data_IF_983984242085
#
_entry.id   IF_983984242085
#
_cell.length_a   1.000
_cell.length_b   1.000
_cell.length_c   1.000
_cell.angle_alpha   90.00
_cell.angle_beta   90.00
_cell.angle_gamma   90.00
#
_symmetry.space_group_name_H-M   'P 1'
#
loop_
_entity.id
_entity.type
_entity.pdbx_description
1 polymer ?
#
# COMPACT_ATOMS: atom_id res chain seq x y z
N UNK A 1 -4.27 -8.62 -6.63
CA UNK A 1 -4.08 -7.03 -6.94
C UNK A 1 -2.64 -7.14 -5.82
N UNK A 2 -2.00 -6.35 -5.94
CA UNK A 2 -0.74 -6.42 -5.18
C UNK A 2 -0.61 -4.69 -4.55
N UNK A 3 -0.39 -4.49 -3.47
CA UNK A 3 -0.27 -3.38 -2.66
C UNK A 3 0.74 -3.47 -1.74
N UNK A 4 1.08 -2.50 -0.85
CA UNK A 4 1.51 -1.93 0.69
C UNK A 4 1.47 -3.67 1.55
N UNK A 5 0.16 -3.94 1.61
CA UNK A 5 0.21 -4.98 2.63
C UNK A 5 0.31 -5.98 1.61
N UNK A 6 0.69 -6.21 0.09
CA UNK A 6 1.05 -7.50 -0.27
C UNK A 6 0.60 -8.51 -1.28
N UNK A 7 -0.25 -9.42 -1.37
CA UNK A 7 -1.03 -9.91 -2.56
C UNK A 7 -2.40 -10.19 -2.02
N UNK A 8 -3.19 -9.15 -2.60
CA UNK A 8 -4.62 -8.99 -2.16
C UNK A 8 -5.79 -9.59 -3.07
N UNK A 9 -6.92 -9.96 -2.81
CA UNK A 9 -7.91 -10.10 -3.68
C UNK A 9 -8.04 -9.29 -3.81
N UNK A 10 -8.60 -8.26 -5.05
CA UNK A 10 -9.35 -7.33 -5.49
C UNK A 10 -10.75 -7.48 -5.44
N UNK A 11 -11.90 -6.53 -4.43
CA UNK A 11 -12.94 -6.05 -4.47
C UNK A 11 -13.01 -5.55 -5.76
N UNK A 12 -14.19 -6.31 -6.55
CA UNK A 12 -14.62 -5.39 -7.93
C UNK A 12 -15.48 -4.51 -8.05
N UNK A 13 -16.43 -4.43 -6.57
CA UNK A 13 -17.19 -3.31 -6.10
C UNK A 13 -16.60 -2.47 -4.90
N UNK A 14 -15.18 -2.37 -4.68
CA UNK A 14 -15.23 -0.98 -3.87
C UNK A 14 -14.53 -0.18 -5.25
N UNK A 15 -15.28 0.82 -5.48
CA UNK A 15 -14.98 1.52 -6.42
C UNK A 15 -13.54 3.02 -6.12
N UNK A 16 -13.99 3.22 -4.66
CA UNK A 16 -12.80 4.18 -4.14
C UNK A 16 -11.79 3.63 -3.52
N UNK A 17 -11.38 1.60 -3.66
CA UNK A 17 -10.20 0.93 -3.64
C UNK A 17 -9.58 1.13 -5.03
N UNK A 18 -10.33 0.99 -6.22
CA UNK A 18 -9.86 0.42 -7.41
C UNK A 18 -9.93 1.91 -8.25
N UNK A 19 -8.52 2.12 -8.30
CA UNK A 19 -8.33 3.81 -9.62
C UNK A 19 -8.91 2.86 -11.31
N UNK A 20 -8.01 1.63 -10.98
CA UNK A 20 -7.68 1.57 -12.33
C UNK A 20 -8.74 0.62 -12.93
N UNK A 21 -9.30 0.79 -14.14
CA UNK A 21 -10.41 0.19 -14.73
C UNK A 21 -9.55 -1.47 -15.35
N UNK A 22 -10.53 -2.46 -15.30
CA UNK A 22 -10.24 -3.96 -15.57
C UNK A 22 -10.71 -4.18 -17.26
N UNK A 23 -9.85 -3.94 -17.53
CA UNK A 23 -10.18 -4.30 -19.64
C UNK A 23 -10.83 -5.15 -19.65
N UNK A 24 -11.80 -5.63 -20.42
CA UNK A 24 -12.34 -6.47 -21.13
C UNK A 24 -11.44 -7.57 -21.74
N UNK A 25 -10.08 -7.17 -22.57
CA UNK A 25 -9.17 -8.37 -22.90
C UNK A 25 -8.41 -8.57 -21.66
N UNK A 26 -8.25 -10.01 -21.10
CA UNK A 26 -6.66 -10.44 -20.41
C UNK A 26 -6.18 -10.89 -21.13
N UNK A 27 -5.69 -10.89 -22.17
CA UNK A 27 -4.90 -11.99 -22.72
C UNK A 27 -3.97 -11.78 -22.39
N UNK A 28 -3.45 -10.28 -22.45
CA UNK A 28 -1.81 -10.01 -21.92
C UNK A 28 -1.89 -9.96 -20.11
N UNK A 29 -2.77 -10.45 -19.70
CA UNK A 29 -2.35 -10.87 -18.32
C UNK A 29 -1.59 -12.33 -17.79
N UNK A 30 -0.84 -11.58 -16.70
CA UNK A 30 -0.17 -12.89 -16.02
C UNK A 30 -0.81 -13.45 -14.92
N UNK A 31 -0.70 -15.13 -15.13
CA UNK A 31 -0.90 -15.99 -13.26
C UNK A 31 0.20 -16.18 -12.65
N UNK A 32 -0.51 -15.52 -12.09
CA UNK A 32 0.14 -16.37 -10.36
C UNK A 32 -0.21 -17.23 -9.20
N UNK A 33 0.39 -18.01 -9.38
CA UNK A 33 0.10 -19.15 -8.12
C UNK A 33 0.17 -18.51 -6.83
N UNK A 34 -0.21 -19.42 -5.79
CA UNK A 34 0.14 -19.86 -4.87
C UNK A 34 1.39 -20.07 -4.37
N UNK A 35 1.95 -19.07 -3.46
CA UNK A 35 3.50 -19.46 -3.68
C UNK A 35 4.91 -18.74 -4.10
N UNK A 36 4.10 -18.13 -5.08
CA UNK A 36 4.86 -17.51 -6.10
C UNK A 36 5.23 -16.27 -5.68
N UNK A 37 6.24 -15.26 -5.55
CA UNK A 37 6.40 -13.94 -5.52
C UNK A 37 6.14 -13.07 -6.45
N UNK A 38 5.11 -12.21 -6.00
CA UNK A 38 4.33 -10.96 -7.15
C UNK A 38 4.74 -9.87 -6.48
N UNK A 39 5.38 -8.72 -7.70
CA UNK A 39 5.57 -7.52 -7.77
C UNK A 39 4.74 -6.50 -8.67
N UNK A 40 4.54 -5.66 -7.92
CA UNK A 40 4.26 -4.39 -8.96
C UNK A 40 5.48 -3.70 -9.46
N UNK A 41 6.27 -3.98 -10.53
CA UNK A 41 7.39 -3.22 -11.01
C UNK A 41 7.47 -1.38 -10.95
N UNK A 42 6.09 -0.89 -11.17
CA UNK A 42 5.38 0.29 -11.42
C UNK A 42 5.30 1.17 -9.68
N UNK A 43 5.60 0.18 -8.70
CA UNK A 43 4.91 0.78 -7.38
C UNK A 43 6.41 -0.28 -6.15
N UNK A 44 7.03 -0.86 -6.88
CA UNK A 44 7.67 -1.89 -6.43
C UNK A 44 8.95 -0.71 -5.19
N UNK A 45 8.94 0.15 -5.21
CA UNK A 45 9.56 1.29 -4.30
C UNK A 45 8.84 1.64 -2.83
N UNK A 46 7.47 1.45 -3.41
CA UNK A 46 5.88 1.90 -2.33
C UNK A 46 6.17 0.44 -1.42
N UNK A 47 6.82 -0.89 -1.89
CA UNK A 47 7.04 -2.33 -1.13
C UNK A 47 5.09 -3.10 -1.19
N UNK A 48 4.86 -2.35 -2.63
CA UNK A 48 3.52 -3.26 -3.97
C UNK A 48 4.44 -4.86 -3.86
N UNK A 49 4.73 -5.75 -3.06
CA UNK A 49 5.00 -7.25 -3.87
C UNK A 49 4.82 -7.93 -2.42
N UNK A 50 5.16 -9.18 -2.66
CA UNK A 50 4.68 -10.24 -1.73
C UNK A 50 4.59 -11.27 -2.31
N UNK A 51 4.60 -12.97 -1.55
CA UNK A 51 4.10 -14.29 -1.52
C UNK A 51 2.66 -13.67 -1.66
N UNK A 52 2.09 -15.00 -2.97
CA UNK A 52 0.96 -14.86 -2.82
C UNK A 52 0.45 -16.18 -2.45
N UNK A 53 -0.71 -15.72 -1.33
CA UNK A 53 -1.92 -17.08 -0.84
C UNK A 53 -3.03 -17.19 -1.89
N UNK A 54 -3.16 -16.73 -3.27
CA UNK A 54 -3.85 -17.08 -3.93
C UNK A 54 -3.21 -17.43 -5.20
N UNK A 55 -4.28 -18.35 -5.69
CA UNK A 55 -4.05 -18.43 -7.22
C UNK A 55 -4.97 -17.47 -7.96
N UNK A 56 -4.54 -16.63 -9.23
CA UNK A 56 -5.00 -15.53 -9.88
C UNK A 56 -4.44 -14.93 -10.97
N UNK A 57 -5.11 -13.59 -11.26
CA UNK A 57 -5.06 -12.81 -12.65
C UNK A 57 -4.20 -11.56 -12.01
N UNK A 58 -2.85 -11.12 -12.47
CA UNK A 58 -2.37 -10.01 -12.52
C UNK A 58 -2.30 -9.03 -13.84
N UNK A 59 -2.40 -7.81 -13.86
CA UNK A 59 -1.87 -6.93 -14.96
C UNK A 59 -0.15 -7.28 -15.58
N UNK A 60 -0.02 -6.78 -17.03
CA UNK A 60 1.47 -7.27 -17.43
C UNK A 60 2.47 -5.89 -16.62
N UNK A 61 2.00 -5.04 -15.76
CA UNK A 61 3.40 -4.21 -15.11
C UNK A 61 3.74 -5.26 -13.90
N UNK A 62 3.31 -6.62 -13.62
CA UNK A 62 3.47 -7.13 -12.72
C UNK A 62 4.74 -8.50 -13.14
N UNK A 63 5.65 -8.17 -12.07
CA UNK A 63 7.04 -9.29 -12.84
C UNK A 63 5.90 -10.56 -11.32
N UNK A 64 6.62 -11.89 -11.50
CA UNK A 64 6.17 -13.08 -10.85
C UNK A 64 7.47 -13.86 -10.96
N UNK A 65 8.09 -14.69 -9.61
CA UNK A 65 9.19 -15.38 -9.44
C UNK A 65 9.06 -16.54 -8.85
N UNK A 66 9.15 -17.53 -9.47
CA UNK A 66 9.25 -18.43 -8.15
C UNK A 66 10.59 -18.81 -7.15
N UNK A 67 9.95 -18.82 -5.99
CA UNK A 67 10.71 -18.63 -4.49
C UNK A 67 11.26 -19.97 -4.18
N UNK A 68 12.97 -19.78 -4.56
CA UNK A 68 13.76 -21.02 -3.86
C UNK A 68 13.80 -20.64 -2.52
N UNK A 69 13.41 -20.69 -1.58
CA UNK A 69 13.65 -20.57 -0.45
C UNK A 69 12.90 -21.19 0.41
N UNK A 70 13.79 -21.72 1.64
CA UNK A 70 12.84 -23.16 2.30
C UNK A 70 11.98 -22.44 3.43
N UNK A 71 12.04 -20.78 4.11
CA UNK A 71 11.52 -20.28 4.83
C UNK A 71 10.16 -19.43 3.92
N UNK A 72 9.64 -19.86 3.47
CA UNK A 72 8.76 -18.88 2.38
C UNK A 72 8.33 -17.14 4.07
N UNK A 73 7.35 -17.93 5.05
CA UNK A 73 7.20 -16.96 6.12
C UNK A 73 8.37 -16.17 6.32
N UNK A 74 9.69 -16.29 6.50
CA UNK A 74 10.95 -15.67 6.84
C UNK A 74 10.90 -14.42 5.59
N UNK A 75 11.47 -15.38 4.73
CA UNK A 75 11.57 -14.51 3.40
C UNK A 75 10.34 -13.09 3.09
N UNK A 76 8.94 -13.79 3.56
CA UNK A 76 8.05 -12.29 2.99
C UNK A 76 8.19 -11.50 3.72
N UNK A 77 8.32 -11.95 5.51
CA UNK A 77 8.60 -10.50 6.50
C UNK A 77 10.17 -9.88 5.88
N UNK A 78 10.87 -10.54 6.04
CA UNK A 78 12.45 -10.21 5.59
C UNK A 78 12.32 -9.08 4.24
N UNK A 79 12.04 -9.34 2.80
CA UNK A 79 12.00 -9.38 2.18
C UNK A 79 10.66 -7.40 2.01
N UNK A 80 9.78 -7.43 2.45
CA UNK A 80 8.77 -6.72 3.22
C UNK A 80 9.23 -5.45 4.10
N UNK A 81 10.57 -5.86 4.69
CA UNK A 81 10.90 -4.68 5.62
C UNK A 81 10.88 -3.19 5.13
N UNK A 82 11.26 -2.30 5.87
CA UNK A 82 11.78 -0.81 5.51
C UNK A 82 13.15 -1.04 4.86
N UNK A 83 14.15 -1.93 5.23
CA UNK A 83 15.79 -1.60 4.50
C UNK A 83 15.20 -2.11 3.03
N UNK A 84 14.43 -3.27 2.54
CA UNK A 84 14.10 -3.53 0.94
C UNK A 84 13.39 -2.93 0.36
N UNK A 85 12.40 -2.31 0.98
CA UNK A 85 11.70 -1.04 0.15
C UNK A 85 12.45 0.34 -0.11
N UNK A 86 13.63 0.34 0.51
CA UNK A 86 14.53 1.34 0.29
C UNK A 86 15.51 0.73 -0.49
N UNK A 87 15.78 -0.39 -0.72
CA UNK A 87 17.12 -1.09 -1.56
C UNK A 87 15.78 -1.42 -3.27
N UNK A 88 14.59 -1.38 -2.96
CA UNK A 88 13.88 -1.51 -4.50
C UNK A 88 13.33 -0.04 -4.61
N UNK A 89 13.04 0.89 -3.93
CA UNK A 89 13.58 2.11 -4.45
C UNK A 89 14.72 3.05 -5.31
N UNK A 90 15.58 2.59 -4.55
CA UNK A 90 17.26 2.83 -5.13
C UNK A 90 17.45 2.14 -6.32
N UNK A 91 16.70 0.50 -6.57
CA UNK A 91 16.52 0.38 -7.93
C UNK A 91 15.84 0.42 -8.76
N UNK A 92 14.87 1.60 -8.67
CA UNK A 92 13.89 1.90 -9.22
C UNK A 92 14.23 3.10 -10.32
N UNK A 93 13.94 3.57 -11.21
CA UNK A 93 14.28 4.78 -11.81
C UNK A 93 13.04 5.22 -12.70
N UNK A 94 12.40 6.88 -12.62
CA UNK A 94 11.45 7.34 -12.88
C UNK A 94 11.90 8.49 -13.14
N UNK A 95 10.92 8.90 -14.39
CA UNK A 95 11.12 10.32 -15.27
C UNK A 95 10.44 11.27 -14.45
N UNK A 96 9.11 10.81 -13.57
CA UNK A 96 7.97 11.26 -13.36
C UNK A 96 7.86 11.15 -11.93
N UNK A 97 7.29 12.18 -10.91
CA UNK A 97 6.65 11.50 -9.02
C UNK A 97 6.11 11.06 -9.47
N UNK A 98 5.95 9.64 -8.86
CA UNK A 98 5.09 8.51 -8.90
C UNK A 98 5.38 7.28 -9.58
N UNK A 99 5.81 7.69 -10.62
CA UNK A 99 6.10 6.61 -12.01
C UNK A 99 7.35 6.24 -11.69
N UNK A 100 7.59 5.20 -11.30
CA UNK A 100 8.85 4.98 -11.15
C UNK A 100 9.27 2.85 -11.47
N UNK A 101 9.84 3.15 -12.27
CA UNK A 101 10.16 1.43 -13.11
C UNK A 101 10.90 0.70 -12.48
N UNK A 102 10.96 -0.15 -11.60
CA UNK A 102 12.06 -1.25 -11.04
C UNK A 102 13.16 -1.31 -12.44
N UNK A 103 14.07 -1.87 -11.92
CA UNK A 103 15.23 -1.96 -12.77
C UNK A 103 15.37 -3.50 -12.65
N UNK A 104 15.14 -3.93 -13.38
CA UNK A 104 15.35 -5.86 -13.08
C UNK A 104 17.62 -6.06 -12.64
N UNK A 105 18.37 -5.14 -13.74
CA UNK A 105 19.61 -5.61 -13.33
C UNK A 105 19.96 -5.25 -12.09
N UNK A 106 19.23 -3.81 -11.62
CA UNK A 106 19.84 -3.47 -10.71
C UNK A 106 19.22 -3.92 -9.23
N UNK A 107 17.70 -4.67 -9.39
CA UNK A 107 17.00 -5.81 -8.10
C UNK A 107 18.04 -6.21 -8.11
N UNK A 108 18.65 -6.87 -8.94
CA UNK A 108 19.35 -8.44 -8.79
C UNK A 108 20.46 -8.51 -8.12
N UNK A 109 21.09 -7.50 -7.99
CA UNK A 109 22.34 -6.63 -7.63
C UNK A 109 22.21 -6.35 -5.76
N UNK A 110 20.63 -6.79 -5.30
CA UNK A 110 20.42 -6.36 -3.97
C UNK A 110 20.59 -7.68 -3.39
N UNK A 111 22.01 -7.66 -1.97
CA UNK A 111 21.45 -8.38 -1.17
C UNK A 111 20.86 -8.87 -0.41
N UNK A 112 20.54 -10.29 -0.17
CA UNK A 112 19.43 -10.83 0.92
C UNK A 112 20.04 -11.37 2.01
N UNK A 113 19.86 -11.03 3.23
CA UNK A 113 20.07 -11.67 4.58
C UNK A 113 19.54 -12.95 4.97
N UNK A 114 20.13 -13.65 5.31
CA UNK A 114 20.03 -15.18 5.01
C UNK A 114 20.27 -15.54 6.24
N UNK A 115 19.61 -15.25 7.51
CA UNK A 115 20.02 -15.75 9.09
C UNK A 115 20.22 -17.93 8.63
N UNK A 116 20.57 -18.27 9.54
CA UNK A 116 20.82 -19.73 10.09
C UNK A 116 18.72 -19.98 10.07
N UNK A 117 18.84 -21.65 9.69
CA UNK A 117 17.23 -21.83 10.02
C UNK A 117 16.62 -21.53 11.16
N UNK A 118 17.07 -22.10 11.97
CA UNK A 118 16.11 -21.67 13.66
C UNK A 118 16.34 -20.53 13.57
N UNK A 119 17.20 -19.58 13.35
CA UNK A 119 17.02 -18.41 13.83
C UNK A 119 15.55 -17.49 13.05
N UNK A 120 15.98 -18.02 11.29
CA UNK A 120 14.72 -17.41 10.66
C UNK A 120 13.01 -18.18 11.51
N UNK A 121 13.02 -18.90 12.12
CA UNK A 121 12.04 -19.79 12.80
C UNK A 121 11.63 -18.91 13.95
N UNK A 122 12.72 -18.43 14.83
CA UNK A 122 12.52 -17.63 15.90
C UNK A 122 12.04 -16.40 15.39
N UNK A 123 12.42 -15.90 14.48
CA UNK A 123 11.96 -14.24 14.14
C UNK A 123 10.70 -14.17 13.71
N UNK A 124 10.03 -15.24 12.67
CA UNK A 124 9.04 -15.29 12.65
C UNK A 124 7.87 -15.73 13.46
N UNK A 125 8.38 -16.38 14.46
CA UNK A 125 7.88 -16.90 15.87
C UNK A 125 7.59 -15.56 16.50
N UNK A 126 8.80 -14.86 16.55
CA UNK A 126 8.69 -13.17 17.24
C UNK A 126 7.17 -12.33 16.40
N UNK A 127 7.35 -12.48 15.41
CA UNK A 127 6.84 -11.54 14.41
C UNK A 127 5.19 -12.00 14.71
N UNK A 128 4.83 -12.74 14.76
CA UNK A 128 3.57 -13.47 14.83
C UNK A 128 3.07 -13.71 16.08
N UNK A 129 3.94 -13.19 16.95
CA UNK A 129 2.97 -12.99 18.37
C UNK A 129 2.72 -11.52 19.05
N UNK A 130 3.91 -10.85 18.08
CA UNK A 130 3.80 -9.47 18.47
C UNK A 130 3.16 -8.70 17.26
N UNK A 131 3.09 -8.91 16.07
CA UNK A 131 1.85 -7.93 15.23
C UNK A 131 0.49 -8.47 15.58
N UNK A 132 0.01 -9.10 16.24
CA UNK A 132 -1.40 -9.39 16.39
C UNK A 132 -1.77 -7.96 17.79
N UNK A 133 -0.78 -7.86 18.39
CA UNK A 133 -1.39 -6.59 19.47
C UNK A 133 -1.27 -5.02 18.70
N UNK A 134 -0.33 -4.96 17.74
CA UNK A 134 -0.11 -3.65 16.91
C UNK A 134 -1.75 -3.74 16.04
N UNK A 135 -1.80 -4.88 15.70
CA UNK A 135 -3.02 -4.70 14.35
C UNK A 135 -4.41 -4.58 15.65
N UNK A 136 -4.80 -5.01 16.72
CA UNK A 136 -5.50 -4.35 17.72
C UNK A 136 -5.64 -3.46 18.01
N UNK A 137 -4.56 -2.69 18.63
CA UNK A 137 -4.11 -1.41 18.57
C UNK A 137 -4.81 -0.15 17.76
N UNK A 138 -4.37 -0.70 16.58
CA UNK A 138 -4.48 0.27 15.37
C UNK A 138 -5.97 0.35 15.10
N UNK A 139 -6.70 -0.88 15.10
CA UNK A 139 -8.06 -0.90 15.19
C UNK A 139 -8.53 -0.26 16.14
N UNK A 140 -8.02 0.10 17.10
CA UNK A 140 -8.89 0.78 18.36
C UNK A 140 -8.74 2.19 18.25
N UNK A 141 -7.56 2.82 17.26
CA UNK A 141 -7.72 3.54 17.42
C UNK A 141 -8.34 4.37 16.16
N UNK A 142 -8.47 3.16 14.94
CA UNK A 142 -9.84 3.48 13.89
C UNK A 142 -10.88 3.32 14.79
N UNK A 143 -11.43 3.37 15.08
CA UNK A 143 -12.64 3.32 15.98
C UNK A 143 -12.95 4.50 16.74
N UNK A 144 -11.89 4.55 17.71
CA UNK A 144 -11.71 6.11 18.12
C UNK A 144 -12.08 7.04 17.17
N UNK A 145 -11.48 7.35 16.27
CA UNK A 145 -11.14 8.06 15.09
C UNK A 145 -12.68 8.41 15.17
N UNK A 146 -13.34 7.18 14.22
CA UNK A 146 -14.51 7.37 13.49
C UNK A 146 -15.38 8.03 14.52
N UNK A 147 -15.52 7.56 15.80
CA UNK A 147 -16.59 8.13 16.52
C UNK A 147 -16.29 9.42 17.10
N UNK A 148 -15.11 9.88 17.41
CA UNK A 148 -14.87 11.74 17.09
C UNK A 148 -14.83 12.08 16.47
N UNK A 149 -14.79 11.86 14.94
CA UNK A 149 -15.26 12.53 13.64
C UNK A 149 -17.46 12.29 13.31
N UNK A 150 -17.62 11.26 14.08
CA UNK A 150 -19.21 11.27 14.15
C UNK A 150 -19.50 12.61 15.02
N UNK A 151 -18.85 12.57 16.59
CA UNK A 151 -19.13 13.92 17.15
C UNK A 151 -18.77 15.19 16.55
N UNK A 152 -18.19 15.18 15.58
CA UNK A 152 -17.77 16.54 15.15
C UNK A 152 -18.75 16.59 14.24
N UNK A 153 -19.51 16.22 13.84
CA UNK A 153 -19.97 16.59 12.56
C UNK A 153 -21.49 16.58 13.52
N UNK A 154 -21.99 15.74 14.25
CA UNK A 154 -22.78 16.25 15.28
C UNK A 154 -22.63 17.67 15.93
N UNK A 155 -21.67 18.21 16.48
CA UNK A 155 -21.86 19.09 17.25
C UNK A 155 -21.37 20.55 16.51
N UNK A 156 -21.01 20.53 15.19
CA UNK A 156 -21.38 21.41 13.92
C UNK A 156 -23.00 21.37 13.52
N UNK A 157 -23.28 20.33 13.50
CA UNK A 157 -25.09 20.43 13.08
C UNK A 157 -25.72 21.21 14.58
N UNK A 158 -25.43 20.73 15.64
CA UNK A 158 -26.23 21.30 16.55
C UNK A 158 -25.85 22.80 16.91
N UNK A 159 -24.59 23.21 16.74
CA UNK A 159 -24.66 24.81 16.77
C UNK A 159 -24.76 25.34 15.68
N UNK A 160 -25.03 24.68 14.80
CA UNK A 160 -25.61 25.26 13.07
C UNK A 160 -27.11 25.44 13.40
N UNK A 161 -27.47 24.79 13.70
CA UNK A 161 -29.10 24.53 13.96
C UNK A 161 -29.43 25.74 15.48
N UNK A 162 -28.59 26.10 16.25
CA UNK A 162 -29.10 26.91 17.24
C UNK A 162 -29.77 26.18 18.48
N UNK A 163 -29.24 24.27 18.39
CA UNK A 163 -29.59 23.71 19.52
C UNK A 163 -27.98 23.87 20.61
N UNK A 164 -27.36 24.39 20.61
CA UNK A 164 -26.05 24.89 21.51
C UNK A 164 -25.76 26.00 21.31
N UNK A 165 -26.42 26.81 21.79
CA UNK A 165 -26.11 28.31 22.47
C UNK A 165 -24.36 28.91 22.36
N UNK A 166 -23.80 29.25 20.85
CA UNK A 166 -22.12 29.50 21.53
C UNK A 166 -22.10 31.33 21.74
N UNK A 167 -23.11 32.22 21.33
CA UNK A 167 -23.04 33.58 21.56
C UNK A 167 -21.87 34.08 22.87
N UNK A 168 -21.90 33.37 23.74
CA UNK A 168 -21.30 33.54 25.07
C UNK A 168 -19.74 32.78 24.74
N UNK A 169 -19.56 32.24 24.42
CA UNK A 169 -17.94 31.19 23.79
C UNK A 169 -16.85 32.39 23.12
N UNK A 170 -15.35 32.53 24.33
CA UNK A 170 -14.55 33.21 23.50
C UNK A 170 -13.94 32.14 22.82
N UNK A 171 -13.46 32.05 21.50
CA UNK A 171 -13.06 31.80 20.43
C UNK A 171 -11.46 31.74 20.95
N UNK A 172 -10.56 30.90 21.40
CA UNK A 172 -9.40 31.05 21.85
C UNK A 172 -8.26 31.62 20.10
N UNK A 173 -7.63 32.29 20.13
CA UNK A 173 -7.05 32.53 18.38
C UNK A 173 -5.76 31.31 18.91
N UNK A 174 -6.18 30.22 17.95
CA UNK A 174 -5.15 29.54 17.34
C UNK A 174 -4.07 30.04 16.65
N UNK A 175 -3.06 29.76 16.49
CA UNK A 175 -1.96 29.57 15.39
C UNK A 175 -2.66 28.86 14.57
N UNK A 176 -2.93 29.02 13.38
CA UNK A 176 -3.03 28.82 12.01
C UNK A 176 -1.92 27.49 11.75
N UNK A 177 -1.76 26.39 12.54
CA UNK A 177 -0.73 25.36 11.82
C UNK A 177 -1.15 25.30 10.36
N UNK A 178 -0.31 26.05 9.28
CA UNK A 178 -0.51 25.57 7.91
C UNK A 178 -1.13 23.94 7.94
N UNK A 179 -2.01 23.48 7.16
CA UNK A 179 -2.44 22.37 6.88
C UNK A 179 -1.00 21.69 6.44
N UNK A 180 -0.91 20.65 7.21
CA UNK A 180 0.27 19.42 6.28
C UNK A 180 -0.73 19.19 5.12
N UNK A 181 -0.58 19.51 4.65
CA UNK A 181 -1.01 18.85 3.45
C UNK A 181 -0.47 17.73 3.16
N UNK A 182 -0.61 16.74 3.48
CA UNK A 182 -0.64 15.53 2.98
C UNK A 182 -0.67 15.83 1.44
N UNK A 183 -0.11 15.18 0.43
CA UNK A 183 0.50 15.60 -0.65
C UNK A 183 0.07 14.51 -1.22
N UNK A 184 -0.81 13.55 -0.92
CA UNK A 184 -0.88 11.79 -1.18
C UNK A 184 -2.37 12.29 -2.07
N UNK A 185 -2.49 13.61 -3.10
CA UNK A 185 -3.59 13.52 -3.77
C UNK A 185 -3.15 13.24 -5.19
N UNK A 186 -2.37 12.43 -5.77
CA UNK A 186 -2.10 12.51 -6.54
C UNK A 186 -3.28 12.46 -8.07
N UNK A 187 -2.73 14.15 -8.44
CA UNK A 187 -3.14 13.95 -9.59
C UNK A 187 -3.36 13.16 -10.77
N UNK A 188 -4.40 12.38 -11.15
CA UNK A 188 -4.51 11.09 -12.59
C UNK A 188 -5.15 12.71 -13.35
N UNK A 189 -4.54 13.33 -14.16
CA UNK A 189 -4.55 13.51 -15.54
C UNK A 189 -4.03 12.68 -16.39
N UNK A 190 -5.06 11.81 -17.17
CA UNK A 190 -4.33 11.06 -17.79
C UNK A 190 -4.72 11.99 -19.27
N UNK A 191 -3.88 12.74 -19.70
CA UNK A 191 -4.24 13.47 -21.42
C UNK A 191 -4.04 12.19 -22.02
N UNK A 192 -5.54 11.30 -22.94
CA UNK A 192 -5.47 10.84 -24.09
C UNK A 192 -4.77 12.03 -25.03
N UNK A 193 -3.43 11.52 -25.65
CA UNK A 193 -2.90 12.28 -26.58
C UNK A 193 -3.56 11.28 -28.31
N UNK A 194 -4.42 11.54 -28.52
CA UNK A 194 -4.89 11.11 -29.90
C UNK A 194 -4.06 11.28 -31.37
N UNK A 195 -3.42 10.50 -31.63
CA UNK A 195 -2.46 10.06 -32.72
C UNK A 195 -3.24 9.97 -34.03
N UNK A 196 -2.70 11.60 -34.79
CA UNK A 196 -2.74 11.70 -35.98
C UNK A 196 -2.09 11.45 -36.62
N UNK A 197 -2.34 10.73 -37.77
CA UNK A 197 -1.44 10.43 -38.76
C UNK A 197 -0.92 11.83 -39.78
N UNK A 198 0.44 11.65 -39.84
CA UNK A 198 0.74 11.87 -41.27
C UNK A 198 2.09 10.83 -42.21
#
# INVERSE_FOLDING_TARGET
>A
MVREQGVIVRDVDDKEANHNYIPDDLSGYKMVKKGQFAMNKMKAWQGSYGISDYTGIVSPAYFIFDVAFDNLEYFHYAIRSKVYVNFFAQASDGIRVGQWDLQMDKMKEIPFIVPPADEQIAIVKHIKKTLPKYDEAIEKIKAEVAVLEEYKAKLIADIVTGKIDVRNITVPEYEHVDDIVDDDSENNEETETDGEEV
#
